data_IF_968795559405
#
_entry.id   IF_968795559405
#
_cell.length_a   1.000
_cell.length_b   1.000
_cell.length_c   1.000
_cell.angle_alpha   90.00
_cell.angle_beta   90.00
_cell.angle_gamma   90.00
#
_symmetry.space_group_name_H-M   'P 1'
#
loop_
_entity.id
_entity.type
_entity.pdbx_description
1 polymer ?
#
# COMPACT_ATOMS: atom_id res chain seq x y z
N UNK A 1 -27.08 -48.85 -14.39
CA UNK A 1 -26.96 -48.75 -13.07
C UNK A 1 -25.05 -48.12 -13.47
N UNK A 2 -25.59 -47.12 -12.74
CA UNK A 2 -24.29 -45.88 -12.07
C UNK A 2 -24.16 -45.68 -10.58
N UNK A 3 -22.94 -45.34 -10.21
CA UNK A 3 -22.82 -45.32 -8.71
C UNK A 3 -22.46 -43.60 -8.79
N UNK A 4 -23.22 -42.70 -7.56
CA UNK A 4 -22.20 -41.67 -7.36
C UNK A 4 -21.98 -41.35 -6.39
N UNK A 5 -20.20 -41.18 -6.44
CA UNK A 5 -19.67 -40.78 -5.29
C UNK A 5 -18.98 -39.36 -5.00
N UNK A 6 -19.58 -39.16 -3.60
CA UNK A 6 -19.66 -37.19 -3.65
C UNK A 6 -18.33 -37.40 -2.82
N UNK A 7 -17.00 -36.41 -3.13
CA UNK A 7 -16.30 -35.73 -1.90
C UNK A 7 -16.05 -34.58 -1.64
N UNK A 8 -15.93 -33.78 -0.32
CA UNK A 8 -15.86 -32.51 -0.17
C UNK A 8 -13.70 -32.60 0.24
N UNK A 9 -13.23 -31.76 -0.12
CA UNK A 9 -11.80 -31.30 -0.09
C UNK A 9 -11.30 -30.62 0.40
N UNK A 10 -10.42 -30.25 1.75
CA UNK A 10 -9.87 -28.62 1.58
C UNK A 10 -8.43 -28.94 1.16
N UNK A 11 -8.50 -28.11 -0.71
CA UNK A 11 -7.06 -28.49 -1.40
C UNK A 11 -6.44 -27.00 -0.32
N UNK A 12 -4.97 -27.43 0.33
CA UNK A 12 -3.93 -26.76 0.81
C UNK A 12 -2.83 -26.88 0.21
N UNK A 13 -2.04 -25.73 -0.04
CA UNK A 13 -0.70 -25.80 -0.22
C UNK A 13 -0.07 -24.37 -1.10
N UNK A 14 0.86 -24.65 -1.89
CA UNK A 14 1.47 -23.95 -2.75
C UNK A 14 2.06 -24.00 -4.11
N UNK A 15 1.79 -23.28 -4.89
CA UNK A 15 2.34 -24.06 -6.61
C UNK A 15 3.67 -23.84 -6.41
N UNK A 16 4.31 -24.94 -6.48
CA UNK A 16 5.92 -25.33 -6.87
C UNK A 16 6.19 -24.19 -7.32
N UNK A 17 5.93 -23.58 -8.61
CA UNK A 17 6.46 -22.61 -9.73
C UNK A 17 6.37 -21.13 -9.67
N UNK A 18 5.05 -20.72 -8.58
CA UNK A 18 4.56 -19.52 -9.00
C UNK A 18 4.26 -18.81 -7.53
N UNK A 19 4.42 -19.65 -6.88
CA UNK A 19 4.12 -19.29 -5.05
C UNK A 19 2.84 -18.94 -5.05
N UNK A 20 1.64 -19.24 -6.08
CA UNK A 20 0.35 -18.66 -5.62
C UNK A 20 -0.41 -19.96 -4.62
N UNK A 21 -0.84 -19.39 -3.54
CA UNK A 21 -1.06 -19.98 -2.01
C UNK A 21 -2.91 -20.88 -2.78
N UNK A 22 -2.81 -21.93 -2.57
CA UNK A 22 -3.98 -22.94 -2.81
C UNK A 22 -4.32 -23.07 -1.14
N UNK A 23 -5.48 -22.43 -1.20
CA UNK A 23 -6.68 -22.86 -0.07
C UNK A 23 -8.14 -22.77 -0.39
N UNK A 24 -8.48 -23.55 -1.04
CA UNK A 24 -9.89 -23.92 -1.49
C UNK A 24 -10.65 -25.07 -0.68
N UNK A 25 -11.96 -25.21 -0.95
CA UNK A 25 -12.79 -26.25 -0.41
C UNK A 25 -12.76 -26.70 -2.28
N UNK A 26 -13.13 -27.99 -2.21
CA UNK A 26 -13.35 -28.89 -3.53
C UNK A 26 -14.79 -29.72 -3.30
N UNK A 27 -15.50 -29.77 -3.96
CA UNK A 27 -16.64 -30.31 -4.35
C UNK A 27 -16.61 -31.65 -5.41
N UNK A 28 -16.12 -33.03 -5.26
CA UNK A 28 -16.21 -33.54 -6.84
C UNK A 28 -17.35 -34.49 -6.65
N UNK A 29 -17.63 -35.24 -8.00
CA UNK A 29 -18.76 -36.23 -8.17
C UNK A 29 -18.27 -36.86 -8.93
N UNK A 30 -17.96 -38.37 -8.76
CA UNK A 30 -17.63 -39.52 -9.38
C UNK A 30 -18.62 -40.44 -9.80
N UNK A 31 -18.76 -40.49 -11.17
CA UNK A 31 -19.88 -41.67 -11.62
C UNK A 31 -19.25 -42.76 -11.82
N UNK A 32 -19.54 -43.64 -11.37
CA UNK A 32 -18.93 -44.94 -11.11
C UNK A 32 -19.57 -46.44 -11.94
N UNK A 33 -19.18 -46.62 -12.94
CA UNK A 33 -19.73 -47.67 -13.91
C UNK A 33 -20.15 -49.53 -12.71
N UNK A 34 -20.70 -49.97 -13.31
CA UNK A 34 -20.74 -51.50 -12.91
C UNK A 34 -19.37 -52.34 -12.83
N UNK A 35 -18.77 -51.83 -13.19
CA UNK A 35 -16.98 -52.63 -13.61
C UNK A 35 -16.16 -51.90 -12.63
N UNK A 36 -16.41 -50.61 -11.44
CA UNK A 36 -15.69 -50.08 -10.76
C UNK A 36 -15.30 -49.11 -11.35
N UNK A 37 -15.45 -48.67 -12.85
CA UNK A 37 -14.62 -47.77 -13.52
C UNK A 37 -15.41 -46.06 -13.34
N UNK A 38 -14.17 -45.60 -13.01
CA UNK A 38 -14.71 -43.96 -13.51
C UNK A 38 -15.27 -43.67 -14.80
N UNK A 39 -16.59 -42.92 -14.78
CA UNK A 39 -17.00 -42.61 -16.41
C UNK A 39 -16.81 -41.21 -16.15
N UNK A 40 -17.08 -40.69 -15.19
CA UNK A 40 -17.15 -38.48 -15.30
C UNK A 40 -17.00 -38.27 -13.90
N UNK A 41 -15.75 -37.07 -14.16
CA UNK A 41 -15.30 -36.68 -12.50
C UNK A 41 -16.66 -35.02 -13.21
N UNK A 42 -16.68 -34.57 -12.00
CA UNK A 42 -17.31 -33.19 -11.86
C UNK A 42 -16.81 -32.71 -11.02
N UNK A 43 -16.08 -31.44 -11.17
CA UNK A 43 -15.11 -30.80 -10.33
C UNK A 43 -15.90 -29.50 -9.71
N UNK A 44 -16.32 -28.71 -8.69
CA UNK A 44 -16.72 -27.83 -8.09
C UNK A 44 -15.62 -27.16 -7.58
N UNK A 45 -14.67 -26.36 -7.99
CA UNK A 45 -13.89 -25.38 -6.98
C UNK A 45 -13.57 -23.74 -7.62
N UNK A 46 -13.06 -23.01 -7.08
CA UNK A 46 -12.67 -21.53 -7.12
C UNK A 46 -11.56 -21.26 -8.52
N UNK A 47 -12.37 -21.33 -9.82
CA UNK A 47 -11.33 -21.27 -10.90
C UNK A 47 -10.20 -19.97 -11.05
N UNK A 48 -10.47 -18.95 -9.79
CA UNK A 48 -9.57 -17.95 -9.80
C UNK A 48 -7.90 -17.75 -9.32
N UNK A 49 -7.91 -19.47 -8.49
CA UNK A 49 -6.78 -19.85 -8.20
C UNK A 49 -6.00 -20.07 -9.16
N UNK A 50 -6.37 -21.27 -9.88
CA UNK A 50 -6.10 -21.95 -11.23
C UNK A 50 -5.73 -20.75 -12.07
N UNK A 51 -6.69 -19.58 -12.59
CA UNK A 51 -5.94 -18.53 -13.11
C UNK A 51 -5.05 -17.74 -12.85
N UNK A 52 -4.89 -17.45 -11.76
CA UNK A 52 -3.58 -17.28 -10.76
C UNK A 52 -2.35 -17.97 -11.30
N UNK A 53 -2.60 -18.99 -11.12
CA UNK A 53 -1.00 -19.69 -11.22
C UNK A 53 -0.62 -19.70 -13.28
N UNK A 54 -1.66 -19.64 -14.07
CA UNK A 54 -1.52 -19.65 -15.79
C UNK A 54 -1.04 -18.34 -15.53
N UNK A 55 -1.55 -17.15 -15.10
CA UNK A 55 -1.47 -15.89 -15.34
C UNK A 55 0.03 -15.50 -15.19
N UNK A 56 0.15 -16.05 -13.82
CA UNK A 56 1.97 -15.82 -13.03
C UNK A 56 3.31 -16.63 -14.07
N UNK A 57 2.58 -17.35 -15.30
CA UNK A 57 3.59 -17.53 -16.38
C UNK A 57 4.05 -16.66 -17.34
N UNK A 58 3.81 -16.18 -17.03
CA UNK A 58 3.70 -14.94 -18.07
C UNK A 58 4.45 -13.14 -17.55
N UNK A 59 5.02 -12.15 -18.17
CA UNK A 59 5.50 -11.25 -17.78
C UNK A 59 4.05 -10.27 -18.55
N UNK A 60 3.88 -9.27 -17.10
CA UNK A 60 2.74 -8.64 -18.23
C UNK A 60 3.22 -7.02 -16.67
N UNK A 61 2.82 -6.36 -17.85
CA UNK A 61 3.07 -5.13 -17.44
C UNK A 61 1.66 -4.24 -16.47
N UNK A 62 1.35 -3.38 -15.89
CA UNK A 62 0.81 -2.72 -14.89
C UNK A 62 1.11 -0.85 -14.78
N UNK A 63 1.03 -0.50 -16.06
CA UNK A 63 1.18 0.99 -16.08
C UNK A 63 2.45 1.46 -16.44
N UNK A 64 3.21 2.57 -16.04
CA UNK A 64 3.89 3.54 -16.14
C UNK A 64 4.76 4.02 -15.36
N UNK A 65 5.99 4.16 -14.73
CA UNK A 65 6.80 4.58 -13.71
C UNK A 65 7.40 5.96 -14.71
N UNK A 66 7.29 7.09 -13.60
CA UNK A 66 7.91 8.27 -14.02
C UNK A 66 8.90 8.91 -12.61
N UNK A 67 10.22 9.27 -13.07
CA UNK A 67 10.95 9.83 -12.17
C UNK A 67 11.31 11.53 -12.35
N UNK A 68 10.78 12.18 -13.34
CA UNK A 68 10.43 13.44 -13.54
C UNK A 68 8.61 13.45 -14.06
N UNK A 69 7.44 14.03 -12.72
CA UNK A 69 6.17 14.17 -13.25
C UNK A 69 5.87 15.56 -12.15
N UNK A 70 4.84 16.08 -12.51
CA UNK A 70 3.91 17.06 -11.88
C UNK A 70 3.63 16.74 -10.59
N UNK A 71 3.20 15.66 -10.38
CA UNK A 71 3.10 14.85 -8.98
C UNK A 71 4.34 14.81 -7.94
N UNK A 72 4.90 13.92 -8.66
CA UNK A 72 6.82 14.37 -8.08
C UNK A 72 6.91 16.13 -7.70
N UNK A 73 6.74 16.89 -8.50
CA UNK A 73 7.24 18.49 -7.94
C UNK A 73 6.08 19.00 -6.82
N UNK A 74 4.77 18.18 -7.14
CA UNK A 74 3.83 18.39 -5.64
C UNK A 74 4.49 17.89 -4.60
N UNK A 75 4.84 16.87 -3.79
CA UNK A 75 5.52 16.29 -2.71
C UNK A 75 6.89 16.74 -3.01
N UNK A 76 7.50 17.64 -3.67
CA UNK A 76 8.48 17.74 -3.02
C UNK A 76 8.41 19.36 -2.85
N UNK A 77 7.32 19.96 -3.36
CA UNK A 77 7.17 21.34 -3.11
C UNK A 77 6.87 21.42 -1.68
N UNK A 78 5.60 20.46 -1.06
CA UNK A 78 5.04 20.15 -0.24
C UNK A 78 5.83 19.32 0.79
N UNK A 79 6.68 18.88 0.60
CA UNK A 79 7.62 18.44 1.89
C UNK A 79 8.64 19.55 2.01
N UNK A 80 9.24 20.36 1.32
CA UNK A 80 10.39 21.46 1.18
C UNK A 80 9.72 22.78 1.75
N UNK A 81 8.65 22.70 2.10
CA UNK A 81 7.13 23.93 2.44
C UNK A 81 7.31 23.17 4.34
N UNK A 82 7.58 22.16 4.53
CA UNK A 82 7.65 21.99 5.63
C UNK A 82 8.88 21.95 6.69
N UNK A 83 10.36 22.25 6.24
CA UNK A 83 11.32 22.91 5.96
C UNK A 83 11.17 24.67 6.35
N UNK A 84 10.47 24.97 5.60
CA UNK A 84 10.40 26.58 5.58
C UNK A 84 9.10 26.45 6.68
N UNK A 85 8.78 25.80 7.72
CA UNK A 85 7.85 26.09 8.43
C UNK A 85 6.80 27.04 7.88
N UNK A 86 6.13 26.76 6.45
CA UNK A 86 4.84 27.01 5.84
C UNK A 86 3.67 26.39 5.97
N UNK A 87 3.07 25.95 6.70
CA UNK A 87 1.63 24.84 6.78
C UNK A 87 0.81 25.24 5.96
N UNK A 88 0.58 26.74 5.83
CA UNK A 88 -0.55 27.04 5.16
C UNK A 88 -0.39 26.10 3.35
N UNK A 89 0.82 26.30 2.89
CA UNK A 89 1.16 25.85 1.77
C UNK A 89 1.87 24.83 1.78
N UNK A 90 1.72 23.45 2.91
CA UNK A 90 1.50 21.90 3.26
C UNK A 90 0.25 21.84 3.00
N UNK A 91 -0.40 22.21 3.48
CA UNK A 91 -1.78 21.78 3.36
C UNK A 91 -2.45 22.61 2.10
N UNK A 92 -2.46 23.12 1.46
CA UNK A 92 -3.05 23.75 0.45
C UNK A 92 -2.81 22.65 -0.95
N UNK A 93 -1.76 21.84 -0.65
CA UNK A 93 -1.69 20.80 -1.37
C UNK A 93 -2.73 19.21 -1.33
N UNK A 94 -3.07 19.53 -0.37
CA UNK A 94 -4.21 18.21 -0.08
C UNK A 94 -5.51 18.59 -0.79
N UNK A 95 -6.11 17.96 -1.08
CA UNK A 95 -7.31 17.67 -0.81
C UNK A 95 -8.75 18.28 0.45
N UNK A 96 -9.10 18.68 0.41
CA UNK A 96 -9.98 19.08 1.32
C UNK A 96 -10.51 17.65 2.44
N UNK A 97 -11.00 16.32 1.52
CA UNK A 97 -11.35 15.06 2.34
C UNK A 97 -10.02 14.28 2.18
N UNK A 98 -9.09 14.87 2.30
CA UNK A 98 -7.63 13.66 2.20
C UNK A 98 -7.70 13.15 3.40
N UNK A 99 -6.89 11.54 3.51
CA UNK A 99 -7.38 10.93 4.24
C UNK A 99 -5.22 10.42 4.98
N UNK A 100 -4.97 10.68 6.15
CA UNK A 100 -3.84 10.24 6.41
C UNK A 100 -3.89 9.00 7.49
N UNK A 101 -3.04 8.01 6.69
CA UNK A 101 -2.79 6.91 7.59
C UNK A 101 -1.07 6.84 8.10
N UNK A 102 -1.28 6.51 9.48
CA UNK A 102 0.20 6.24 10.17
C UNK A 102 0.70 4.77 10.23
N UNK A 103 1.24 4.19 9.55
CA UNK A 103 1.88 2.87 9.73
C UNK A 103 1.86 1.91 11.11
N UNK A 104 2.75 3.11 11.98
CA UNK A 104 2.59 2.55 13.83
C UNK A 104 1.03 2.70 14.42
N UNK A 105 0.49 3.11 13.60
CA UNK A 105 -1.11 2.37 14.58
C UNK A 105 -1.54 0.96 13.88
N UNK A 106 -1.56 0.49 15.10
CA UNK A 106 -2.17 -1.11 14.85
C UNK A 106 -3.35 -1.02 14.32
N UNK A 107 -4.12 -0.58 13.82
CA UNK A 107 -5.65 -0.49 13.42
C UNK A 107 -5.28 0.03 11.79
N UNK A 108 -4.44 0.94 11.46
CA UNK A 108 -4.03 1.35 10.26
C UNK A 108 -5.27 2.24 9.67
N UNK A 109 -6.42 2.36 10.75
CA UNK A 109 -7.10 3.58 10.22
C UNK A 109 -7.06 4.98 10.23
N UNK A 110 -7.51 5.59 9.13
CA UNK A 110 -7.47 6.98 8.57
C UNK A 110 -7.95 7.49 9.09
N UNK A 111 -7.02 8.75 9.35
CA UNK A 111 -7.59 10.41 9.88
C UNK A 111 -8.04 11.31 8.70
N UNK A 112 -9.07 12.47 9.50
CA UNK A 112 -8.94 13.46 7.78
C UNK A 112 -8.07 14.46 8.25
N UNK A 113 -7.91 15.13 7.64
CA UNK A 113 -6.73 16.33 6.80
C UNK A 113 -7.10 17.30 8.71
N UNK A 114 -7.97 17.40 9.04
CA UNK A 114 -7.81 18.27 10.22
C UNK A 114 -7.13 17.44 11.22
N UNK A 115 -7.52 16.31 11.48
CA UNK A 115 -7.06 15.82 12.68
C UNK A 115 -5.69 15.39 12.68
N UNK A 116 -4.95 15.14 11.64
CA UNK A 116 -3.84 15.66 10.97
C UNK A 116 -3.17 16.82 11.34
N UNK A 117 -3.71 17.88 11.16
CA UNK A 117 -3.25 19.23 11.74
C UNK A 117 -3.00 19.35 13.12
N UNK A 118 -4.21 18.70 13.67
CA UNK A 118 -4.03 18.61 15.07
C UNK A 118 -2.52 18.12 16.00
N UNK A 119 -2.46 16.81 14.95
CA UNK A 119 -1.32 16.17 15.73
C UNK A 119 0.09 16.35 15.06
N UNK A 120 0.63 17.37 13.87
CA UNK A 120 1.07 18.02 13.27
C UNK A 120 1.82 19.15 14.05
N UNK A 121 0.66 19.97 14.77
CA UNK A 121 0.75 20.88 15.75
C UNK A 121 1.38 20.18 17.17
N UNK A 122 0.81 18.86 17.77
CA UNK A 122 1.56 18.31 18.99
C UNK A 122 3.39 18.17 18.69
N UNK A 123 3.13 17.71 17.77
CA UNK A 123 4.48 17.50 16.73
C UNK A 123 5.64 18.64 16.63
N UNK A 124 5.13 19.70 16.59
CA UNK A 124 5.65 20.97 16.62
C UNK A 124 5.88 21.33 18.06
N UNK A 125 5.01 21.37 18.82
CA UNK A 125 5.23 21.96 20.33
C UNK A 125 6.31 21.20 20.93
N UNK A 126 6.42 20.16 20.26
CA UNK A 126 8.15 19.23 20.97
C UNK A 126 9.17 19.31 19.91
N UNK A 127 9.03 19.23 18.90
CA UNK A 127 9.55 19.18 17.95
C UNK A 127 10.20 20.71 16.90
N UNK A 128 11.52 20.67 16.76
CA UNK A 128 11.83 21.80 15.94
C UNK A 128 11.95 21.17 14.67
N UNK A 129 11.69 21.26 12.97
CA UNK A 129 12.73 20.70 11.86
C UNK A 129 13.66 21.76 11.46
N UNK A 130 14.61 21.01 11.58
CA UNK A 130 16.27 21.79 11.14
C UNK A 130 16.09 21.52 9.62
N UNK A 131 16.00 20.21 8.69
CA UNK A 131 15.96 20.05 7.34
C UNK A 131 15.46 18.63 7.49
N UNK A 132 15.23 18.42 5.94
CA UNK A 132 14.72 17.31 5.36
C UNK A 132 15.69 16.84 4.14
N UNK A 133 16.01 15.68 4.07
CA UNK A 133 16.83 14.76 3.61
C UNK A 133 16.25 13.90 2.53
N UNK A 134 15.88 14.38 1.44
CA UNK A 134 15.66 13.46 0.30
C UNK A 134 16.98 12.22 0.21
N UNK A 135 15.56 10.94 0.03
CA UNK A 135 16.88 9.68 0.11
C UNK A 135 16.43 9.27 -1.32
N UNK A 136 17.19 9.54 -2.50
CA UNK A 136 17.24 8.99 -3.17
C UNK A 136 16.48 9.94 -4.55
N UNK A 137 15.20 9.21 -4.99
CA UNK A 137 14.04 9.90 -5.87
C UNK A 137 12.60 9.95 -5.80
N UNK A 138 11.78 10.44 -5.48
CA UNK A 138 10.23 9.84 -5.44
C UNK A 138 10.21 9.43 -7.08
N UNK A 139 9.35 8.34 -7.30
CA UNK A 139 8.94 8.04 -8.26
C UNK A 139 7.07 7.62 -8.47
N UNK A 140 6.79 8.27 -9.64
CA UNK A 140 5.11 8.31 -9.34
C UNK A 140 4.98 7.29 -10.91
N UNK A 141 3.86 6.31 -10.21
CA UNK A 141 3.46 5.33 -10.19
C UNK A 141 2.28 5.38 -11.07
N UNK A 142 1.70 5.05 -12.47
CA UNK A 142 0.71 5.48 -12.92
C UNK A 142 0.33 3.77 -13.11
N UNK A 143 -0.65 3.28 -12.80
CA UNK A 143 -0.97 1.82 -12.93
C UNK A 143 -2.55 1.83 -13.83
N UNK A 144 -2.19 0.87 -14.80
CA UNK A 144 -3.38 0.80 -15.96
C UNK A 144 -4.41 0.32 -15.36
N UNK A 145 -4.47 -0.23 -14.18
CA UNK A 145 -5.70 -0.89 -13.44
C UNK A 145 -6.54 0.21 -12.63
N UNK A 146 -7.73 0.58 -12.78
CA UNK A 146 -8.02 1.82 -11.89
C UNK A 146 -7.61 2.94 -12.28
N UNK A 147 -6.99 3.05 -13.23
CA UNK A 147 -6.69 4.57 -13.69
C UNK A 147 -5.55 5.03 -12.66
N UNK A 148 -4.77 4.38 -11.72
CA UNK A 148 -4.86 4.74 -10.13
C UNK A 148 -3.31 5.25 -10.38
N UNK A 149 -3.13 6.46 -9.68
CA UNK A 149 -1.75 7.07 -9.92
C UNK A 149 -0.69 7.80 -8.39
N UNK A 150 -0.24 7.11 -7.59
CA UNK A 150 0.53 7.14 -6.68
C UNK A 150 2.04 7.78 -7.02
N UNK A 151 2.32 8.38 -5.34
CA UNK A 151 3.52 8.99 -5.60
C UNK A 151 4.38 8.13 -4.39
N UNK A 152 5.32 7.47 -4.53
CA UNK A 152 6.44 6.83 -3.64
C UNK A 152 8.08 7.58 -3.08
N UNK A 153 8.02 8.28 -2.25
CA UNK A 153 9.27 9.04 -1.28
C UNK A 153 9.71 8.70 -0.24
N UNK A 154 11.11 8.73 -0.30
CA UNK A 154 11.86 8.54 0.77
C UNK A 154 12.42 9.74 1.80
N UNK A 155 12.57 10.12 2.81
CA UNK A 155 13.32 11.13 3.43
C UNK A 155 13.67 11.03 4.86
N UNK A 156 14.70 11.71 5.00
CA UNK A 156 14.89 11.86 6.51
C UNK A 156 14.62 13.35 7.15
N UNK A 157 13.52 13.37 7.77
CA UNK A 157 13.08 14.38 8.82
C UNK A 157 14.09 14.55 9.97
N UNK A 158 15.34 15.86 9.70
CA UNK A 158 15.69 16.63 10.89
C UNK A 158 15.29 16.85 11.87
N UNK A 159 15.15 16.70 13.16
CA UNK A 159 14.39 17.24 14.14
C UNK A 159 15.10 17.73 15.52
N UNK A 160 15.07 18.69 15.95
CA UNK A 160 15.46 19.12 17.30
C UNK A 160 14.52 19.28 17.93
N UNK A 161 14.37 18.47 19.28
CA UNK A 161 13.66 18.28 20.18
C UNK A 161 14.12 19.60 21.35
N UNK A 162 12.92 19.89 21.85
CA UNK A 162 13.15 21.72 22.24
C UNK A 162 13.44 21.53 23.86
N UNK A 163 12.96 20.32 24.48
CA UNK A 163 13.46 20.15 26.00
C UNK A 163 15.17 19.88 26.41
N UNK A 164 15.54 19.56 25.20
CA UNK A 164 17.15 19.10 25.42
C UNK A 164 18.32 19.77 24.62
N UNK A 165 17.34 19.90 23.45
CA UNK A 165 18.06 20.17 22.31
C UNK A 165 18.67 19.23 21.62
N UNK A 166 18.20 18.24 21.73
CA UNK A 166 18.39 16.90 21.22
C UNK A 166 18.58 16.54 19.64
N UNK A 167 19.06 16.28 18.85
CA UNK A 167 19.38 16.12 17.59
C UNK A 167 18.63 15.07 17.04
N UNK A 168 17.45 14.59 16.33
CA UNK A 168 16.70 13.05 15.61
C UNK A 168 16.64 13.09 14.53
N UNK A 169 16.86 12.29 14.13
CA UNK A 169 16.64 11.56 12.64
C UNK A 169 15.80 10.65 12.70
N UNK A 170 14.43 11.44 11.66
CA UNK A 170 13.34 10.24 11.49
C UNK A 170 13.18 9.65 10.05
N UNK A 171 13.72 8.33 9.60
CA UNK A 171 13.62 8.41 8.43
C UNK A 171 12.10 8.08 7.99
N UNK A 172 11.42 8.31 7.17
CA UNK A 172 10.44 8.66 7.19
C UNK A 172 9.62 7.90 5.40
N UNK A 173 8.89 6.89 4.87
CA UNK A 173 8.60 7.04 3.54
C UNK A 173 7.02 6.83 3.60
N UNK A 174 6.76 8.21 2.48
CA UNK A 174 5.55 8.33 1.74
C UNK A 174 4.69 7.29 0.87
N UNK A 175 3.84 7.03 0.48
CA UNK A 175 3.03 6.83 0.05
C UNK A 175 1.73 7.83 -0.38
N UNK A 176 1.61 8.78 -1.65
CA UNK A 176 0.97 9.70 -1.58
C UNK A 176 -0.36 9.36 -3.18
N UNK A 177 -1.99 9.38 -2.76
CA UNK A 177 -2.94 9.34 -4.27
C UNK A 177 -2.93 10.27 -4.45
N UNK A 178 -2.91 10.57 -5.76
CA UNK A 178 -3.67 11.97 -6.41
C UNK A 178 -5.17 11.71 -7.27
N UNK A 179 -5.93 12.82 -7.23
CA UNK A 179 -6.97 13.09 -7.67
C UNK A 179 -6.65 13.62 -9.28
N UNK A 180 -7.69 13.82 -10.05
CA UNK A 180 -7.18 14.44 -11.35
C UNK A 180 -6.94 15.90 -11.90
N UNK A 181 -6.93 16.59 -10.58
CA UNK A 181 -6.78 18.38 -10.32
C UNK A 181 -5.14 18.34 -9.56
N UNK A 182 -4.13 16.86 -9.56
CA UNK A 182 -3.16 16.95 -8.67
C UNK A 182 -2.90 17.18 -7.60
N UNK A 183 -4.19 17.09 -6.79
CA UNK A 183 -4.37 17.06 -5.25
C UNK A 183 -3.66 15.60 -4.22
N UNK A 184 -3.62 15.73 -3.87
CA UNK A 184 -3.27 14.66 -2.92
C UNK A 184 -4.26 14.19 -1.92
N UNK A 185 -5.01 13.03 -2.24
CA UNK A 185 -6.33 12.10 -1.51
C UNK A 185 -5.64 11.39 -0.96
N UNK A 186 -4.94 11.03 -0.71
CA UNK A 186 -4.43 9.97 0.30
C UNK A 186 -3.12 10.12 0.77
N UNK A 187 -2.66 10.21 2.24
CA UNK A 187 -1.04 10.05 2.65
C UNK A 187 -1.08 8.81 3.82
N UNK A 188 0.15 7.83 3.31
CA UNK A 188 0.30 6.59 4.33
C UNK A 188 1.60 6.65 4.31
N UNK A 189 2.14 7.09 5.71
CA UNK A 189 3.60 7.50 6.55
C UNK A 189 3.97 6.08 6.81
N UNK A 190 4.95 5.78 6.64
CA UNK A 190 5.96 4.64 7.21
C UNK A 190 7.28 5.13 7.84
N UNK A 191 7.10 5.13 9.29
CA UNK A 191 8.30 5.06 10.16
C UNK A 191 8.05 4.66 11.56
N UNK A 192 9.33 5.00 11.92
CA UNK A 192 9.34 4.48 13.06
C UNK A 192 8.99 5.75 14.30
N UNK A 193 8.11 5.76 15.32
CA UNK A 193 7.29 6.60 16.11
C UNK A 193 8.72 6.58 17.34
N UNK A 194 8.97 5.53 17.59
CA UNK A 194 10.07 5.38 18.90
C UNK A 194 11.61 6.37 18.60
N UNK A 195 11.72 6.54 17.59
CA UNK A 195 13.08 7.39 17.14
C UNK A 195 12.54 8.83 17.54
N UNK A 196 11.53 9.19 17.88
CA UNK A 196 11.19 10.59 18.54
C UNK A 196 11.09 10.20 20.24
N UNK A 197 11.82 9.14 20.90
CA UNK A 197 11.70 9.33 22.70
C UNK A 197 13.03 9.16 22.09
N UNK A 198 13.89 8.73 21.66
CA UNK A 198 15.48 8.93 21.91
C UNK A 198 15.84 10.27 23.14
#
# INVERSE_FOLDING_TARGET
DVMWVQTWEDMKGVHKKTGVKINQPMHRLFIVNKNNKIQTIITYSNANIGSEIRQSFSDRKNGTIYNHHENINTVRKMIYAIEFNDWDKVYSFYDKDARFIDSSSPTMESISLTEQKAIDKKILEKYDVASIDMVGYPDYLHYEMGNQGLVQSWWNINFVRKSDKKAIVLPIFYIMDFNEEGKITSETAYYNPKLLDQ
#
